data_IF_284622486331
#
_entry.id   IF_284622486331
#
_cell.length_a   1.000
_cell.length_b   1.000
_cell.length_c   1.000
_cell.angle_alpha   90.00
_cell.angle_beta   90.00
_cell.angle_gamma   90.00
#
_symmetry.space_group_name_H-M   'P 1'
#
loop_
_entity.id
_entity.type
_entity.pdbx_description
1 polymer ?
#
# COMPACT_ATOMS: atom_id res chain seq x y z
N UNK A 1 -34.09 -14.51 24.19
CA UNK A 1 -34.48 -14.55 23.24
C UNK A 1 -32.84 -15.02 22.23
N UNK A 2 -32.76 -15.54 21.65
CA UNK A 2 -31.87 -15.80 20.47
C UNK A 2 -31.46 -14.64 19.81
N UNK A 3 -29.75 -14.36 19.67
CA UNK A 3 -29.88 -12.69 18.75
C UNK A 3 -29.47 -13.99 17.60
N UNK A 4 -29.63 -13.47 16.58
CA UNK A 4 -29.08 -14.25 15.41
C UNK A 4 -27.64 -13.77 14.86
N UNK A 5 -26.98 -14.15 15.02
CA UNK A 5 -25.82 -13.54 14.18
C UNK A 5 -25.66 -13.09 13.00
N UNK A 6 -24.72 -11.84 13.14
CA UNK A 6 -24.78 -11.67 12.01
C UNK A 6 -23.86 -11.89 10.82
N UNK A 7 -24.17 -12.21 9.66
CA UNK A 7 -23.60 -12.86 8.56
C UNK A 7 -22.02 -12.20 8.37
N UNK A 8 -22.06 -11.01 8.62
CA UNK A 8 -20.43 -10.24 8.72
C UNK A 8 -19.50 -10.97 9.48
N UNK A 9 -19.91 -11.90 10.27
CA UNK A 9 -18.94 -12.97 11.17
C UNK A 9 -18.38 -14.09 10.91
N UNK A 10 -19.42 -14.72 9.87
CA UNK A 10 -19.32 -16.29 9.18
C UNK A 10 -18.41 -16.25 7.95
N UNK A 11 -17.64 -14.92 8.09
CA UNK A 11 -16.16 -14.93 6.92
C UNK A 11 -15.37 -16.30 7.55
N UNK A 12 -14.79 -17.44 6.94
CA UNK A 12 -13.53 -17.91 7.68
C UNK A 12 -12.52 -17.26 7.30
N UNK A 13 -11.73 -16.78 8.16
CA UNK A 13 -10.96 -16.59 8.87
C UNK A 13 -9.71 -17.48 7.44
N UNK A 14 -9.94 -18.88 7.36
CA UNK A 14 -8.95 -19.79 7.00
C UNK A 14 -8.91 -20.07 5.89
N UNK A 15 -9.58 -18.93 4.82
CA UNK A 15 -9.21 -18.67 3.62
C UNK A 15 -7.27 -18.17 2.95
N UNK A 16 -6.77 -16.84 4.07
CA UNK A 16 -5.98 -16.59 3.79
C UNK A 16 -4.86 -16.86 4.93
N UNK A 17 -4.93 -18.31 5.20
CA UNK A 17 -4.47 -18.96 6.56
C UNK A 17 -2.97 -19.32 6.28
N UNK A 18 -2.16 -19.07 4.83
CA UNK A 18 -0.77 -19.22 4.72
C UNK A 18 -0.62 -17.86 5.04
N UNK A 19 0.58 -17.85 5.65
CA UNK A 19 1.49 -16.88 5.77
C UNK A 19 2.20 -15.83 4.70
N UNK A 20 2.84 -16.84 3.82
CA UNK A 20 3.13 -16.60 2.35
C UNK A 20 2.22 -16.30 1.70
N UNK A 21 1.05 -16.24 1.60
CA UNK A 21 -0.03 -15.57 1.05
C UNK A 21 -0.01 -14.33 1.18
N UNK A 22 -0.40 -13.59 2.51
CA UNK A 22 -0.29 -12.44 3.42
C UNK A 22 0.74 -11.53 2.98
N UNK A 23 2.15 -12.24 3.08
CA UNK A 23 3.52 -11.78 2.10
C UNK A 23 3.59 -11.29 1.30
N UNK A 24 2.76 -12.22 0.45
CA UNK A 24 3.10 -11.94 -1.34
C UNK A 24 1.75 -10.52 -1.21
N UNK A 25 0.39 -10.76 -0.44
CA UNK A 25 -0.77 -9.36 -0.99
C UNK A 25 0.47 -8.36 -0.61
N UNK A 26 1.29 -7.84 0.35
CA UNK A 26 1.43 -6.74 1.03
C UNK A 26 2.77 -6.58 0.27
N UNK A 27 3.58 -7.44 -0.30
CA UNK A 27 4.65 -6.93 -1.57
C UNK A 27 3.92 -6.37 -2.53
N UNK A 28 2.99 -7.01 -3.07
CA UNK A 28 2.18 -6.11 -4.51
C UNK A 28 1.14 -5.02 -4.28
N UNK A 29 0.95 -4.61 -2.86
CA UNK A 29 0.50 -3.37 -2.43
C UNK A 29 1.53 -2.43 -2.16
N UNK A 30 2.90 -2.79 -1.56
CA UNK A 30 4.00 -2.17 -1.77
C UNK A 30 4.44 -1.49 -3.20
N UNK A 31 4.24 -2.49 -4.06
CA UNK A 31 5.03 -2.68 -5.86
C UNK A 31 3.61 -1.24 -6.36
N UNK A 32 2.40 -2.03 -6.02
CA UNK A 32 1.37 -0.75 -6.25
C UNK A 32 1.47 0.67 -6.24
N UNK A 33 2.04 1.03 -4.82
CA UNK A 33 2.09 2.78 -4.05
C UNK A 33 3.82 2.88 -4.82
N UNK A 34 4.35 1.83 -5.06
CA UNK A 34 6.06 2.43 -5.71
C UNK A 34 5.26 3.06 -7.39
N UNK A 35 4.81 2.10 -8.30
CA UNK A 35 3.92 2.61 -9.79
C UNK A 35 3.47 3.60 -9.20
N UNK A 36 2.39 3.82 -8.10
CA UNK A 36 1.38 5.53 -8.25
C UNK A 36 2.48 6.17 -7.79
N UNK A 37 3.60 6.08 -6.80
CA UNK A 37 4.39 7.36 -7.02
C UNK A 37 5.02 7.52 -8.39
N UNK A 38 5.72 6.71 -9.02
CA UNK A 38 6.36 7.17 -10.44
C UNK A 38 5.40 7.78 -10.98
N UNK A 39 3.89 7.73 -10.55
CA UNK A 39 2.76 8.45 -11.56
C UNK A 39 2.77 10.06 -11.14
N UNK A 40 2.80 10.10 -9.97
CA UNK A 40 2.37 11.29 -9.55
C UNK A 40 3.91 12.31 -9.61
N UNK A 41 5.15 11.86 -9.90
CA UNK A 41 6.28 12.29 -10.09
C UNK A 41 6.27 12.28 -11.78
N UNK A 42 5.68 12.10 -12.44
CA UNK A 42 5.10 12.67 -13.84
C UNK A 42 4.11 13.82 -13.61
N UNK A 43 3.35 13.95 -12.79
CA UNK A 43 2.75 15.19 -13.13
C UNK A 43 3.40 16.34 -11.94
N UNK A 44 4.20 16.03 -10.80
CA UNK A 44 5.48 16.95 -10.42
C UNK A 44 6.16 17.49 -12.13
N UNK A 45 6.38 16.50 -12.69
CA UNK A 45 7.20 17.53 -13.74
C UNK A 45 6.37 17.86 -14.75
N UNK A 46 4.82 17.25 -15.01
CA UNK A 46 4.37 18.39 -15.80
C UNK A 46 4.00 19.67 -14.96
N UNK A 47 3.46 19.62 -14.10
CA UNK A 47 4.04 20.93 -12.92
C UNK A 47 5.22 22.25 -13.33
N UNK A 48 6.29 21.16 -13.22
CA UNK A 48 7.56 21.85 -13.42
C UNK A 48 7.75 22.87 -14.80
N UNK A 49 7.41 22.05 -16.13
CA UNK A 49 7.50 22.59 -16.75
C UNK A 49 6.45 23.91 -17.48
N UNK A 50 5.81 24.06 -16.53
CA UNK A 50 4.24 24.80 -16.58
C UNK A 50 4.71 25.99 -15.41
N UNK A 51 5.82 26.08 -15.15
CA UNK A 51 6.32 27.00 -13.97
C UNK A 51 5.18 26.89 -12.60
N UNK A 52 4.35 25.95 -12.26
CA UNK A 52 3.36 25.62 -11.06
C UNK A 52 3.83 25.53 -10.08
N UNK A 53 4.75 25.93 -9.30
CA UNK A 53 5.77 25.72 -8.07
C UNK A 53 5.12 25.08 -7.03
N UNK A 54 3.97 25.72 -7.11
CA UNK A 54 2.58 24.87 -5.83
C UNK A 54 2.40 23.46 -6.18
N UNK A 55 2.02 23.47 -7.35
CA UNK A 55 1.61 21.81 -7.98
C UNK A 55 2.81 21.02 -7.71
N UNK A 56 3.71 21.40 -8.06
CA UNK A 56 5.36 20.74 -8.36
C UNK A 56 5.42 20.43 -7.03
N UNK A 57 5.47 20.84 -5.50
CA UNK A 57 5.54 20.75 -4.17
C UNK A 57 4.57 19.63 -3.61
N UNK A 58 3.29 19.94 -4.23
CA UNK A 58 2.32 19.32 -3.98
C UNK A 58 2.54 17.48 -4.28
N UNK A 59 2.67 17.71 -5.51
CA UNK A 59 2.99 16.34 -6.19
C UNK A 59 4.19 15.53 -5.61
N UNK A 60 5.04 16.47 -5.33
CA UNK A 60 6.27 16.08 -4.89
C UNK A 60 6.15 15.46 -3.60
N UNK A 61 5.40 16.12 -3.18
CA UNK A 61 5.18 15.32 -1.07
C UNK A 61 3.98 14.32 -1.64
N UNK A 62 2.97 14.05 -2.11
CA UNK A 62 2.47 12.68 -2.61
C UNK A 62 2.85 11.71 -3.07
N UNK A 63 3.96 11.83 -3.75
CA UNK A 63 4.88 10.73 -3.85
C UNK A 63 6.14 10.46 -3.33
N UNK A 64 6.33 11.10 -2.27
CA UNK A 64 7.04 11.57 -1.13
C UNK A 64 5.93 9.91 -0.56
N UNK A 65 4.98 10.50 -0.14
CA UNK A 65 4.01 9.90 0.70
C UNK A 65 3.44 8.51 0.54
N UNK A 66 3.45 8.16 -1.20
CA UNK A 66 3.33 6.87 -1.60
C UNK A 66 4.67 6.02 -1.58
N UNK A 67 5.93 6.53 -1.61
CA UNK A 67 7.52 5.89 -1.35
C UNK A 67 7.39 5.42 0.31
N UNK A 68 6.87 6.20 0.84
CA UNK A 68 7.28 5.98 2.39
C UNK A 68 6.10 4.55 2.75
N UNK A 69 4.73 4.63 2.45
CA UNK A 69 4.02 3.82 2.66
C UNK A 69 4.50 2.16 2.21
N UNK A 70 4.83 2.38 0.86
CA UNK A 70 5.49 1.46 0.43
C UNK A 70 6.75 0.63 1.11
N UNK A 71 7.63 1.49 1.52
CA UNK A 71 8.79 1.04 2.47
C UNK A 71 8.40 0.75 3.80
N UNK A 72 7.57 1.03 4.11
CA UNK A 72 6.56 0.48 5.47
C UNK A 72 5.93 -1.14 4.98
N UNK A 73 5.27 -1.21 4.52
CA UNK A 73 4.77 -2.29 3.48
C UNK A 73 5.87 -3.35 3.46
N UNK A 74 6.71 -3.01 2.75
CA UNK A 74 7.83 -4.31 2.42
C UNK A 74 8.44 -4.47 4.07
N UNK A 75 8.72 -3.28 4.64
CA UNK A 75 9.23 -3.85 6.25
C UNK A 75 8.57 -4.92 6.79
N UNK A 76 7.18 -4.45 6.91
CA UNK A 76 5.85 -5.63 7.23
C UNK A 76 6.10 -6.61 6.71
N UNK A 77 6.34 -6.97 5.45
CA UNK A 77 6.21 -7.91 4.95
C UNK A 77 7.29 -8.87 5.34
N UNK A 78 8.87 -8.19 5.18
CA UNK A 78 10.45 -8.83 5.50
C UNK A 78 10.28 -9.66 6.78
N UNK A 79 9.28 -8.89 7.98
CA UNK A 79 9.03 -9.13 9.59
C UNK A 79 8.16 -9.83 9.58
N UNK A 80 7.12 -10.64 8.94
CA UNK A 80 6.03 -11.20 8.35
C UNK A 80 6.87 -12.53 8.21
N UNK A 81 7.67 -12.77 7.09
CA UNK A 81 8.45 -13.66 6.39
C UNK A 81 9.05 -13.94 7.25
N UNK A 82 10.11 -13.59 8.18
CA UNK A 82 10.79 -13.98 9.35
C UNK A 82 10.11 -14.49 10.30
N UNK A 83 9.16 -14.84 10.71
CA UNK A 83 8.49 -15.14 11.65
C UNK A 83 7.92 -16.81 10.85
N UNK A 84 7.75 -16.99 9.37
CA UNK A 84 7.38 -18.10 8.91
C UNK A 84 8.48 -18.90 8.54
N UNK A 85 10.06 -18.45 8.96
CA UNK A 85 10.84 -19.58 8.77
C UNK A 85 10.86 -20.36 10.23
#
# INVERSE_FOLDING_TARGET
MNAIPCPAHQIPCQMFSVPEHKVALIRAQADALLAHASTLESYRRACADTNNSYGEEAWKHLAGQARLQAELLYTRANILESYSK
#
